data_IF_953232396310
#
_entry.id   IF_953232396310
#
_cell.length_a   1.000
_cell.length_b   1.000
_cell.length_c   1.000
_cell.angle_alpha   90.00
_cell.angle_beta   90.00
_cell.angle_gamma   90.00
#
_symmetry.space_group_name_H-M   'P 1'
#
loop_
_entity.id
_entity.type
_entity.pdbx_description
1 polymer ?
#
# COMPACT_ATOMS: atom_id res chain seq x y z
N UNK A 1 -10.37 -0.62 19.62
CA UNK A 1 -8.90 -0.08 20.33
C UNK A 1 -8.74 1.59 20.67
N UNK A 2 -7.93 1.89 20.97
CA UNK A 2 -7.72 3.63 21.32
C UNK A 2 -7.53 3.98 20.37
N UNK A 3 -6.79 5.43 19.68
CA UNK A 3 -6.49 5.78 18.09
C UNK A 3 -5.13 6.02 18.33
N UNK A 4 -4.59 6.32 19.76
CA UNK A 4 -3.33 6.03 19.94
C UNK A 4 -2.45 4.28 19.76
N UNK A 5 -3.12 3.54 19.93
CA UNK A 5 -2.98 2.09 19.83
C UNK A 5 -2.95 1.99 17.87
N UNK A 6 -4.15 2.35 17.84
CA UNK A 6 -3.84 2.25 16.09
C UNK A 6 -2.99 3.04 15.62
N UNK A 7 -2.56 4.78 15.65
CA UNK A 7 -1.50 5.21 15.20
C UNK A 7 -0.04 4.29 15.39
N UNK A 8 0.11 3.34 16.73
CA UNK A 8 1.47 2.92 16.77
C UNK A 8 1.45 1.58 15.96
N UNK A 9 0.20 0.94 15.57
CA UNK A 9 0.04 -0.11 14.84
C UNK A 9 0.46 0.22 13.17
N UNK A 10 0.15 1.58 12.99
CA UNK A 10 0.50 2.02 11.85
C UNK A 10 2.24 2.02 11.08
N UNK A 11 2.81 2.38 12.45
CA UNK A 11 4.02 2.84 11.80
C UNK A 11 4.95 1.49 11.75
N UNK A 12 4.37 0.23 12.70
CA UNK A 12 4.67 -1.03 12.15
C UNK A 12 4.49 -1.80 10.63
N UNK A 13 3.01 -1.15 10.66
CA UNK A 13 2.42 -1.56 9.15
C UNK A 13 3.58 -0.88 7.90
N UNK A 14 4.06 0.33 7.98
CA UNK A 14 5.13 1.05 7.50
C UNK A 14 6.45 -0.06 6.85
N UNK A 15 6.55 -0.42 8.20
CA UNK A 15 8.10 -1.18 8.35
C UNK A 15 7.21 -2.49 7.33
N UNK A 16 6.53 -2.65 7.44
CA UNK A 16 5.72 -4.52 6.52
C UNK A 16 5.80 -3.98 5.65
N UNK A 17 5.02 -2.95 5.05
CA UNK A 17 5.55 -2.43 3.60
C UNK A 17 6.46 -2.41 2.74
N UNK A 18 7.17 -1.62 3.69
CA UNK A 18 8.90 -1.68 3.38
C UNK A 18 9.99 -3.07 3.21
N UNK A 19 9.44 -3.62 4.32
CA UNK A 19 10.34 -5.04 4.12
C UNK A 19 9.56 -6.32 3.72
N UNK A 20 8.13 -6.22 3.43
CA UNK A 20 7.86 -7.47 2.79
C UNK A 20 7.74 -8.56 3.70
N UNK A 21 7.96 -8.03 4.97
CA UNK A 21 8.07 -9.44 5.85
C UNK A 21 6.71 -10.32 6.37
N UNK A 22 6.66 -11.41 5.91
CA UNK A 22 6.30 -12.46 6.00
C UNK A 22 5.34 -12.71 7.63
N UNK A 23 6.36 -12.34 8.52
CA UNK A 23 6.14 -12.42 10.00
C UNK A 23 5.36 -11.14 10.25
N UNK A 24 5.40 -10.18 9.58
CA UNK A 24 4.85 -8.92 10.17
C UNK A 24 3.58 -8.76 9.46
N UNK A 25 3.48 -9.40 8.03
CA UNK A 25 1.91 -10.32 7.58
C UNK A 25 1.34 -10.72 8.43
N UNK A 26 1.36 -11.79 8.79
CA UNK A 26 0.84 -12.89 9.87
C UNK A 26 0.19 -11.95 11.01
N UNK A 27 1.31 -10.98 11.46
CA UNK A 27 0.91 -10.07 12.63
C UNK A 27 0.31 -9.30 13.06
N UNK A 28 0.06 -8.75 11.95
CA UNK A 28 -0.77 -7.34 11.84
C UNK A 28 -1.94 -7.11 11.04
N UNK A 29 -2.07 -8.44 9.78
CA UNK A 29 -3.14 -8.39 9.27
C UNK A 29 -4.22 -9.35 9.59
N UNK A 30 -5.40 -9.64 9.79
CA UNK A 30 -6.35 -10.73 9.58
C UNK A 30 -6.25 -11.86 8.82
N UNK A 31 -6.15 -12.75 8.81
CA UNK A 31 -6.54 -14.11 8.12
C UNK A 31 -7.77 -13.66 7.04
N UNK A 32 -8.94 -13.26 7.26
CA UNK A 32 -9.85 -12.61 6.77
C UNK A 32 -10.17 -11.22 5.90
N UNK A 33 -9.10 -10.32 6.41
CA UNK A 33 -8.81 -9.08 6.35
C UNK A 33 -9.26 -8.70 4.70
N UNK A 34 -9.81 -7.48 4.21
CA UNK A 34 -10.09 -7.21 2.88
C UNK A 34 -9.75 -6.16 2.77
N UNK A 35 -8.96 -6.19 1.72
CA UNK A 35 -7.85 -5.59 0.70
C UNK A 35 -8.58 -4.64 -0.37
N UNK A 36 -9.21 -3.70 -0.82
CA UNK A 36 -9.75 -3.00 -1.78
C UNK A 36 -8.34 -2.07 -2.71
N UNK A 37 -8.34 -2.33 -4.06
CA UNK A 37 -7.43 -1.76 -4.56
C UNK A 37 -8.22 -1.44 -5.98
N UNK A 38 -7.69 -0.11 -6.07
CA UNK A 38 -8.42 0.25 -7.48
C UNK A 38 -8.17 -0.71 -9.04
N UNK A 39 -7.03 -1.67 -8.85
CA UNK A 39 -6.82 -2.33 -9.95
C UNK A 39 -7.16 -3.36 -9.87
N UNK A 40 -8.01 -4.07 -9.34
CA UNK A 40 -8.91 -5.21 -9.16
C UNK A 40 -10.23 -4.76 -8.97
N UNK A 41 -11.34 -5.59 -9.58
CA UNK A 41 -12.61 -5.46 -9.12
C UNK A 41 -12.99 -6.27 -7.51
N UNK A 42 -12.45 -7.53 -7.52
CA UNK A 42 -12.25 -8.29 -6.87
C UNK A 42 -10.87 -7.89 -5.55
N UNK A 43 -11.46 -8.03 -4.36
CA UNK A 43 -10.81 -7.66 -3.00
C UNK A 43 -9.54 -8.91 -2.83
N UNK A 44 -8.45 -8.62 -2.42
CA UNK A 44 -7.47 -9.57 -2.13
C UNK A 44 -7.86 -9.47 -0.25
N UNK A 45 -7.55 -10.72 0.12
CA UNK A 45 -7.46 -11.29 1.50
C UNK A 45 -6.65 -12.03 2.00
N UNK A 46 -6.64 -11.08 3.29
CA UNK A 46 -5.22 -11.60 4.44
C UNK A 46 -4.09 -11.31 4.33
N UNK A 47 -3.28 -11.63 4.89
CA UNK A 47 -1.76 -11.49 4.64
C UNK A 47 -1.17 -12.12 3.56
N UNK A 48 -1.60 -13.37 3.05
CA UNK A 48 -1.13 -13.50 1.26
C UNK A 48 -1.79 -12.11 0.11
N UNK A 49 -3.04 -12.28 0.22
CA UNK A 49 -3.24 -10.96 -0.64
C UNK A 49 -2.77 -9.82 -0.77
N UNK A 50 -2.03 -9.58 0.62
CA UNK A 50 -1.87 -8.33 0.81
C UNK A 50 0.38 -8.16 0.38
N UNK A 51 0.49 -9.70 0.22
CA UNK A 51 1.84 -9.88 -0.19
C UNK A 51 1.82 -9.72 -1.66
N UNK A 52 0.55 -10.15 -2.35
CA UNK A 52 0.45 -10.00 -3.68
C UNK A 52 0.60 -8.95 -4.57
N UNK A 53 -0.35 -7.69 -3.63
CA UNK A 53 -0.04 -5.98 -3.62
C UNK A 53 0.92 -5.84 -4.11
N UNK A 54 1.67 -6.13 -2.56
CA UNK A 54 2.94 -5.45 -2.72
C UNK A 54 4.13 -5.67 -3.72
N UNK A 55 3.70 -7.68 -4.21
CA UNK A 55 4.28 -8.38 -4.87
C UNK A 55 4.39 -7.45 -6.17
N UNK A 56 3.30 -6.87 -7.01
CA UNK A 56 2.73 -6.17 -8.14
C UNK A 56 3.84 -5.41 -8.00
N UNK A 57 3.60 -4.32 -7.09
CA UNK A 57 4.39 -2.73 -6.95
C UNK A 57 5.68 -2.77 -7.08
N UNK A 58 6.54 -3.77 -6.52
CA UNK A 58 8.25 -4.67 -6.97
C UNK A 58 8.10 -5.06 -7.93
N UNK A 59 6.98 -5.50 -8.54
CA UNK A 59 7.55 -6.32 -9.96
C UNK A 59 8.48 -5.03 -10.70
N UNK A 60 7.06 -3.82 -10.86
CA UNK A 60 7.68 -2.63 -11.63
C UNK A 60 8.66 -1.98 -11.20
N UNK A 61 8.72 -1.70 -9.38
CA UNK A 61 9.60 -0.87 -9.01
C UNK A 61 10.28 -1.94 -7.83
N UNK A 62 10.90 -2.32 -8.17
CA UNK A 62 11.79 -2.95 -7.43
C UNK A 62 12.84 -2.50 -5.85
N UNK A 63 13.05 -1.22 -6.20
CA UNK A 63 13.11 -0.13 -5.34
C UNK A 63 12.31 0.64 -4.85
N UNK A 64 10.93 0.19 -4.67
CA UNK A 64 9.67 1.49 -4.38
C UNK A 64 9.94 1.05 -2.34
N UNK A 65 9.23 2.24 -1.79
CA UNK A 65 9.55 2.70 -0.69
C UNK A 65 8.52 3.77 -0.59
N UNK A 66 7.39 3.21 0.51
CA UNK A 66 6.28 4.21 0.98
C UNK A 66 6.43 4.76 2.36
N UNK A 67 6.30 6.05 2.34
CA UNK A 67 6.64 6.93 3.20
C UNK A 67 4.87 7.78 3.99
N UNK A 68 5.04 7.55 5.38
CA UNK A 68 3.34 8.06 5.89
C UNK A 68 4.16 9.21 5.98
N UNK A 69 2.93 9.90 5.13
CA UNK A 69 3.56 11.56 5.62
C UNK A 69 2.32 12.39 6.62
N UNK A 70 0.89 11.46 6.86
CA UNK A 70 -0.10 12.29 7.44
C UNK A 70 -1.00 10.62 7.84
N UNK A 71 -0.95 10.95 8.87
CA UNK A 71 -2.56 10.40 9.73
C UNK A 71 -3.61 11.01 10.68
N UNK A 72 -4.43 10.41 10.27
CA UNK A 72 -5.72 10.85 11.30
C UNK A 72 -6.57 9.60 11.57
N UNK A 73 -6.48 9.22 13.13
CA UNK A 73 -7.55 8.20 13.51
C UNK A 73 -8.26 8.70 14.63
N UNK A 74 -9.74 7.99 14.29
CA UNK A 74 -10.70 7.96 14.78
C UNK A 74 -11.16 6.48 15.18
N UNK A 75 -11.68 6.61 16.12
CA UNK A 75 -12.67 4.79 16.64
C UNK A 75 -11.61 3.62 16.52
N UNK A 76 -11.76 2.99 15.22
CA UNK A 76 -11.48 1.48 14.49
C UNK A 76 -10.83 2.15 13.22
N UNK A 77 -10.62 3.54 13.30
CA UNK A 77 -10.33 3.88 11.78
C UNK A 77 -9.06 4.71 11.76
N UNK A 78 -8.30 4.03 10.84
CA UNK A 78 -7.27 4.96 10.68
C UNK A 78 -6.97 6.07 8.81
N UNK A 79 -6.84 6.94 8.92
CA UNK A 79 -6.68 7.42 7.31
C UNK A 79 -5.19 7.93 7.50
N UNK A 80 -4.43 7.72 6.10
CA UNK A 80 -2.91 7.58 5.99
C UNK A 80 -2.90 7.96 4.80
N UNK A 81 -2.04 9.46 4.59
CA UNK A 81 -1.67 9.57 3.07
C UNK A 81 -0.11 9.07 3.43
N UNK A 82 0.48 8.47 2.33
CA UNK A 82 1.13 8.02 2.06
C UNK A 82 2.10 8.62 0.64
N UNK A 83 3.57 8.76 0.79
CA UNK A 83 3.99 8.84 -0.87
C UNK A 83 4.88 7.57 -1.07
N UNK A 84 4.86 7.13 -2.32
CA UNK A 84 5.73 6.04 -2.49
C UNK A 84 6.77 6.46 -3.81
N UNK A 85 7.72 6.18 -3.49
CA UNK A 85 9.05 6.18 -4.54
C UNK A 85 9.48 5.03 -4.88
N UNK A 86 10.09 5.12 -6.34
CA UNK A 86 10.75 3.95 -6.93
C UNK A 86 10.85 4.30 -8.13
N UNK A 87 12.09 3.12 -8.63
CA UNK A 87 12.63 3.74 -10.17
C UNK A 87 11.48 2.13 -10.90
N UNK A 88 10.83 2.96 -12.07
CA UNK A 88 10.85 2.23 -13.25
C UNK A 88 11.53 1.01 -14.05
N UNK A 89 11.81 0.11 -13.50
CA UNK A 89 13.28 -0.97 -13.81
C UNK A 89 12.54 -2.12 -14.38
N UNK A 90 11.28 -2.45 -14.75
CA UNK A 90 10.71 -3.52 -15.47
C UNK A 90 9.39 -3.04 -15.88
N UNK A 91 8.50 -4.18 -16.93
CA UNK A 91 7.36 -3.67 -17.71
C UNK A 91 6.41 -3.79 -16.35
N UNK A 92 5.76 -2.96 -16.25
CA UNK A 92 4.49 -2.64 -15.49
C UNK A 92 2.84 -1.85 -16.26
N UNK A 93 1.95 -2.73 -16.17
CA UNK A 93 1.01 -2.60 -16.70
C UNK A 93 1.04 -2.39 -17.98
N UNK A 94 1.83 -3.02 -18.72
CA UNK A 94 1.97 -3.52 -20.10
C UNK A 94 3.40 -2.14 -20.96
N UNK A 95 3.27 -1.18 -20.10
CA UNK A 95 4.64 -0.33 -20.21
C UNK A 95 6.19 -1.14 -20.06
N UNK A 96 7.07 -0.83 -20.88
CA UNK A 96 8.53 -1.37 -20.89
C UNK A 96 9.40 -0.46 -19.63
N UNK A 97 9.97 -0.97 -18.98
CA UNK A 97 10.82 0.12 -17.78
C UNK A 97 11.32 1.37 -18.65
N UNK A 98 11.12 2.53 -18.25
CA UNK A 98 11.48 3.87 -18.31
C UNK A 98 12.67 3.84 -17.91
N UNK A 99 12.86 3.76 -16.87
CA UNK A 99 13.98 4.08 -15.88
C UNK A 99 13.74 5.49 -15.27
N UNK A 100 12.88 5.95 -15.38
CA UNK A 100 11.77 7.14 -14.64
C UNK A 100 12.10 6.67 -13.16
N UNK A 101 11.95 7.75 -12.70
CA UNK A 101 11.81 7.64 -11.03
C UNK A 101 10.53 8.03 -11.28
N UNK A 102 9.33 7.56 -10.05
CA UNK A 102 8.23 8.15 -10.04
C UNK A 102 8.07 8.72 -8.37
N UNK A 103 7.23 9.44 -8.06
CA UNK A 103 6.82 9.90 -6.68
C UNK A 103 5.33 10.32 -7.10
N UNK A 104 4.64 9.06 -6.39
CA UNK A 104 3.25 8.71 -6.42
C UNK A 104 2.43 9.03 -4.82
N UNK A 105 1.28 9.81 -4.24
CA UNK A 105 0.79 9.90 -3.54
C UNK A 105 -0.41 8.49 -3.42
N UNK A 106 -0.76 8.29 -2.34
CA UNK A 106 -1.63 7.28 -1.67
C UNK A 106 -2.70 7.94 -0.08
N UNK A 107 -3.82 7.91 -0.48
CA UNK A 107 -4.81 8.30 0.40
C UNK A 107 -5.70 6.06 1.01
N UNK A 108 -5.29 6.39 2.14
CA UNK A 108 -5.48 4.84 2.54
C UNK A 108 -6.51 4.83 3.99
N UNK A 109 -7.69 4.34 3.63
CA UNK A 109 -8.43 4.21 4.93
C UNK A 109 -8.31 2.60 5.38
N UNK A 110 -7.86 2.28 6.73
CA UNK A 110 -7.55 1.60 7.54
C UNK A 110 -8.82 0.91 8.71
N UNK A 111 -9.50 0.31 8.52
CA UNK A 111 -10.10 -0.74 9.59
C UNK A 111 -9.07 -1.85 10.38
N UNK A 112 -9.03 -1.79 12.17
CA UNK A 112 -8.69 -2.46 12.98
C UNK A 112 -9.02 -3.23 13.90
N UNK A 113 -9.32 -4.40 14.32
CA UNK A 113 -9.97 -5.27 15.27
C UNK A 113 -8.93 -6.04 15.58
N UNK A 114 -8.95 -6.24 17.20
CA UNK A 114 -8.16 -7.06 17.78
C UNK A 114 -6.17 -6.88 17.63
N UNK A 115 -5.81 -5.95 17.45
CA UNK A 115 -4.96 -5.32 16.81
C UNK A 115 -4.02 -5.73 15.44
N UNK A 116 -4.65 -6.03 14.79
CA UNK A 116 -4.40 -6.18 13.04
C UNK A 116 -5.43 -5.49 12.32
N UNK A 117 -4.76 -4.83 11.29
CA UNK A 117 -5.63 -4.91 9.79
C UNK A 117 -6.81 -5.41 9.64
N UNK A 118 -8.23 -5.15 9.58
CA UNK A 118 -9.42 -6.20 8.64
C UNK A 118 -9.68 -5.96 7.62
N UNK A 119 -9.65 -4.33 7.50
CA UNK A 119 -9.85 -3.60 6.17
C UNK A 119 -8.88 -2.48 5.38
N UNK A 120 -8.79 -2.87 4.15
CA UNK A 120 -8.04 -1.37 3.74
C UNK A 120 -9.14 -0.93 2.53
N UNK A 121 -8.71 0.03 2.03
CA UNK A 121 -9.20 1.14 1.23
C UNK A 121 -8.24 1.73 0.79
N UNK A 122 -7.80 1.34 -0.21
CA UNK A 122 -6.49 1.75 -1.27
C UNK A 122 -7.27 2.71 -2.20
N UNK A 123 -6.42 4.36 -2.33
CA UNK A 123 -6.89 4.75 -3.48
C UNK A 123 -5.52 5.74 -3.36
N UNK A 124 -4.33 5.08 -4.24
CA UNK A 124 -3.22 5.55 -5.38
C UNK A 124 -3.24 6.33 -6.25
N UNK A 125 -2.91 7.59 -6.62
CA UNK A 125 -2.68 8.39 -7.72
C UNK A 125 -2.42 7.71 -8.79
N UNK A 126 -3.25 6.81 -10.29
CA UNK A 126 -2.72 5.75 -10.59
C UNK A 126 -2.65 6.82 -11.67
N UNK A 127 -3.35 7.58 -11.71
CA UNK A 127 -2.95 8.48 -13.11
C UNK A 127 -1.58 9.47 -13.18
N UNK A 128 -1.15 9.87 -11.96
CA UNK A 128 -0.12 10.23 -11.81
C UNK A 128 1.06 8.76 -11.87
N UNK A 129 1.16 8.14 -11.79
CA UNK A 129 1.62 6.85 -12.03
C UNK A 129 1.93 6.59 -13.12
N UNK A 130 0.65 6.38 -13.59
CA UNK A 130 0.76 6.22 -15.40
C UNK A 130 1.30 6.81 -16.37
N UNK A 131 1.27 8.81 -15.79
CA UNK A 131 1.94 9.42 -16.96
C UNK A 131 3.67 9.03 -16.38
N UNK A 132 3.64 9.39 -15.30
CA UNK A 132 5.28 9.29 -15.25
C UNK A 132 6.13 8.11 -15.69
N UNK A 133 5.06 6.92 -15.94
CA UNK A 133 6.02 5.69 -16.34
C UNK A 133 6.11 5.77 -17.86
N UNK A 134 5.32 7.07 -18.25
CA UNK A 134 4.90 6.91 -19.78
C UNK A 134 3.27 6.24 -20.72
N UNK A 135 2.97 5.64 -19.58
CA UNK A 135 1.47 5.03 -20.15
C UNK A 135 0.92 6.07 -21.02
N UNK A 136 0.20 7.19 -20.71
CA UNK A 136 -0.33 7.89 -20.99
C UNK A 136 0.42 8.95 -20.53
N UNK A 137 -0.09 10.74 -21.33
CA UNK A 137 0.50 11.38 -21.74
C UNK A 137 0.10 12.57 -20.48
N UNK A 138 0.95 13.72 -19.91
CA UNK A 138 0.88 14.50 -18.74
C UNK A 138 -0.61 15.05 -18.67
#
# INVERSE_FOLDING_TARGET
>A
MSAESNKLLMSRFVEFINTASEALAEELVDANAIFHAPVSPDPFIGPHGYMEILGMMRSGFPDIHWTLEEMVAENDTVAARFIMRGTHQATFFGVPASGKKIQVQAVNFYRFSNGKIVEERGQPDLLALLQQIGAVPA
#
